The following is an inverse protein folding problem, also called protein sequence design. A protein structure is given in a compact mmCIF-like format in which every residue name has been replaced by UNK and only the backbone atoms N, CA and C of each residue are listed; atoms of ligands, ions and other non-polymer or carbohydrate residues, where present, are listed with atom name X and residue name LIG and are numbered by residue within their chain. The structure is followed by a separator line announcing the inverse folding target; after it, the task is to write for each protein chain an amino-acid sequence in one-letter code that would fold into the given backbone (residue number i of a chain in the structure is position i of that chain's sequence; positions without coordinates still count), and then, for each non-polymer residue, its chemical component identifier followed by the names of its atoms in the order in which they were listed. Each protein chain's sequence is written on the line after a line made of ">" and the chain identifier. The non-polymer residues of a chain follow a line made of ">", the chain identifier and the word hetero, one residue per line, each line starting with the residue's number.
data_IF_160920404497
#
_entry.id   IF_160920404497
#
_cell.length_a   1.000
_cell.length_b   1.000
_cell.length_c   1.000
_cell.angle_alpha   90.00
_cell.angle_beta   90.00
_cell.angle_gamma   90.00
#
_symmetry.space_group_name_H-M   'P 1'
#
loop_
_entity.id
_entity.type
_entity.pdbx_description
1 polymer ?
#
# COMPACT_ATOMS: atom_id res chain seq x y z
N UNK A 1 35.93 8.03 21.33
CA UNK A 1 34.95 9.01 20.68
C UNK A 1 34.39 7.74 19.97
N UNK A 2 33.07 7.65 20.11
CA UNK A 2 32.35 6.16 19.49
C UNK A 2 31.53 7.36 18.60
N UNK A 3 31.96 6.97 17.56
CA UNK A 3 31.26 7.25 16.07
C UNK A 3 30.27 5.93 16.13
N UNK A 4 28.91 6.59 16.44
CA UNK A 4 27.44 6.11 16.24
C UNK A 4 27.46 5.81 15.03
N UNK A 5 27.15 5.20 14.02
CA UNK A 5 27.00 4.82 12.44
C UNK A 5 25.94 5.47 12.60
N UNK A 6 25.27 6.37 12.06
CA UNK A 6 24.34 6.95 11.57
C UNK A 6 24.20 6.44 10.43
N UNK A 7 24.37 5.24 10.02
CA UNK A 7 23.79 4.49 8.92
C UNK A 7 22.48 3.76 8.75
N UNK A 8 21.88 5.66 8.17
CA UNK A 8 20.89 5.34 7.70
C UNK A 8 19.34 4.67 8.47
N UNK A 9 19.18 5.59 9.20
CA UNK A 9 17.60 5.92 9.41
C UNK A 9 16.26 5.52 8.20
N UNK A 10 16.93 6.25 7.14
CA UNK A 10 16.23 6.27 5.88
C UNK A 10 16.10 5.51 5.14
N UNK A 11 17.17 4.35 5.44
CA UNK A 11 16.62 3.11 4.46
C UNK A 11 15.64 2.13 5.64
N UNK A 12 15.49 2.78 6.66
CA UNK A 12 14.22 1.62 7.45
C UNK A 12 12.89 2.26 7.08
N UNK A 13 13.00 4.10 6.84
CA UNK A 13 11.91 4.46 6.29
C UNK A 13 11.11 3.97 4.62
N UNK A 14 12.36 3.23 3.90
CA UNK A 14 12.20 2.97 2.64
C UNK A 14 11.90 1.34 2.57
N UNK A 15 12.17 0.76 3.49
CA UNK A 15 11.92 -0.55 3.85
C UNK A 15 10.49 -0.59 4.25
N UNK A 16 9.96 0.25 5.17
CA UNK A 16 8.55 0.34 5.77
C UNK A 16 7.65 0.90 4.95
N UNK A 17 8.05 2.04 3.81
CA UNK A 17 7.33 1.73 2.38
C UNK A 17 7.08 0.49 1.57
N UNK A 18 8.29 -0.35 1.41
CA UNK A 18 7.70 -1.76 0.38
C UNK A 18 6.77 -2.45 1.43
N UNK A 19 6.93 -2.45 2.88
CA UNK A 19 6.29 -3.18 3.71
C UNK A 19 4.69 -3.14 3.20
N UNK A 20 4.44 -1.59 3.16
CA UNK A 20 2.87 -1.05 2.93
C UNK A 20 2.84 -1.45 1.63
N UNK A 21 3.22 -1.41 0.30
CA UNK A 21 3.25 -2.52 -0.40
C UNK A 21 2.51 -3.79 -0.60
N UNK A 22 3.50 -4.60 0.55
CA UNK A 22 2.95 -6.06 0.98
C UNK A 22 1.64 -6.32 1.29
N UNK A 23 1.16 -5.48 2.28
CA UNK A 23 -0.48 -5.13 2.86
C UNK A 23 -0.56 -4.78 1.97
N UNK A 24 -0.62 -3.85 1.58
CA UNK A 24 -1.99 -2.89 0.38
C UNK A 24 -2.05 -4.43 -0.87
N UNK A 25 -1.01 -5.47 -1.00
CA UNK A 25 -1.18 -6.60 -1.96
C UNK A 25 -2.02 -7.97 -1.42
N UNK A 26 -1.57 -7.90 -0.04
CA UNK A 26 -2.02 -8.89 0.61
C UNK A 26 -3.82 -8.47 1.13
N UNK A 27 -4.17 -7.04 1.31
CA UNK A 27 -5.70 -6.85 1.71
C UNK A 27 -6.13 -6.67 -0.24
N UNK A 28 -6.32 -6.99 -1.10
CA UNK A 28 -6.41 -7.11 -2.32
C UNK A 28 -6.45 -8.50 -2.77
N UNK A 29 -5.52 -9.31 -2.45
CA UNK A 29 -5.89 -10.92 -2.67
C UNK A 29 -6.77 -11.46 -1.78
N UNK A 30 -6.81 -11.26 -0.88
CA UNK A 30 -7.55 -11.32 0.62
C UNK A 30 -9.67 -11.11 0.02
N UNK A 31 -9.21 -9.57 -0.26
CA UNK A 31 -10.59 -9.54 -0.99
C UNK A 31 -11.16 -10.44 -2.43
N UNK A 32 -10.17 -10.54 -3.03
CA UNK A 32 -10.57 -11.11 -4.49
C UNK A 32 -10.82 -12.51 -4.02
N UNK A 33 -9.67 -13.41 -3.17
CA UNK A 33 -10.29 -14.78 -2.75
C UNK A 33 -11.16 -15.57 -2.11
N UNK A 34 -11.97 -14.69 -0.87
CA UNK A 34 -12.47 -14.60 0.41
C UNK A 34 -13.93 -14.22 0.01
N UNK A 35 -14.93 -14.41 -0.26
CA UNK A 35 -15.91 -14.12 -0.86
C UNK A 35 -16.78 -13.60 0.39
N UNK A 36 -16.80 -14.27 1.50
CA UNK A 36 -16.88 -13.72 2.60
C UNK A 36 -16.40 -12.18 3.34
N UNK A 37 -15.56 -11.71 2.78
CA UNK A 37 -14.43 -10.81 3.12
C UNK A 37 -15.17 -9.17 1.93
N UNK A 38 -15.97 -9.66 0.61
CA UNK A 38 -15.92 -9.18 0.14
C UNK A 38 -17.65 -8.24 0.27
N UNK A 39 -17.75 -7.27 1.64
CA UNK A 39 -18.94 -6.42 1.85
C UNK A 39 -18.83 -5.37 1.71
N UNK A 40 -19.95 -4.23 1.56
CA UNK A 40 -20.13 -3.29 1.64
C UNK A 40 -19.78 -2.33 2.58
N UNK A 41 -20.24 -1.11 2.13
CA UNK A 41 -20.07 -0.15 3.68
C UNK A 41 -21.25 -0.15 4.31
N UNK A 42 -22.38 -1.31 3.91
CA UNK A 42 -23.65 -1.34 4.95
C UNK A 42 -23.45 -2.22 5.62
N UNK A 43 -22.14 -3.04 5.79
CA UNK A 43 -21.59 -4.25 6.62
C UNK A 43 -20.81 -3.80 7.45
N UNK A 44 -20.00 -2.68 7.17
CA UNK A 44 -18.42 -2.15 7.66
C UNK A 44 -17.88 -1.52 6.41
N UNK A 45 -16.52 -1.49 7.33
CA UNK A 45 -15.54 -0.93 6.14
C UNK A 45 -14.80 -1.81 5.29
N UNK A 46 -14.90 -1.98 3.62
CA UNK A 46 -15.02 -3.29 3.04
C UNK A 46 -13.12 -3.55 3.35
N UNK A 47 -13.02 -4.57 2.87
CA UNK A 47 -11.39 -4.59 3.15
C UNK A 47 -10.59 -4.26 2.21
N UNK A 48 -11.33 -3.87 0.98
CA UNK A 48 -10.64 -2.82 0.04
C UNK A 48 -10.21 -1.72 0.70
N UNK A 49 -11.42 -1.12 1.22
CA UNK A 49 -11.07 0.18 1.38
C UNK A 49 -10.30 0.63 2.38
N UNK A 50 -9.16 -0.32 2.81
CA UNK A 50 -7.93 -0.19 4.22
C UNK A 50 -6.80 0.12 3.64
N UNK A 51 -6.88 -0.24 1.80
CA UNK A 51 -5.73 0.39 0.86
C UNK A 51 -5.72 1.77 0.75
N UNK A 52 -7.12 2.35 0.76
CA UNK A 52 -6.95 3.62 0.98
C UNK A 52 -6.47 4.74 2.12
N UNK A 53 -5.82 3.71 3.21
CA UNK A 53 -5.94 4.43 4.22
C UNK A 53 -4.05 3.87 4.54
N UNK A 54 -4.03 2.62 4.36
CA UNK A 54 -2.56 1.86 4.63
C UNK A 54 -1.76 2.38 3.36
N UNK A 55 -1.92 2.43 2.24
CA UNK A 55 -0.77 2.83 1.50
C UNK A 55 -0.43 4.23 0.64
N UNK A 56 -1.67 5.21 1.20
CA UNK A 56 -0.66 6.69 1.62
C UNK A 56 0.25 6.42 2.51
N UNK A 57 -0.17 5.57 3.42
CA UNK A 57 0.84 6.08 4.78
C UNK A 57 1.72 5.52 4.03
N UNK A 58 2.26 4.28 3.39
CA UNK A 58 3.69 4.12 2.68
C UNK A 58 4.42 4.94 1.59
N UNK A 59 3.61 5.76 0.94
CA UNK A 59 3.78 6.96 0.26
C UNK A 59 4.51 7.95 0.95
N UNK A 60 4.07 8.27 2.51
CA UNK A 60 4.28 9.66 2.96
C UNK A 60 5.71 8.64 3.88
N UNK A 61 5.98 7.60 4.34
CA UNK A 61 7.21 6.58 4.66
C UNK A 61 8.17 6.67 3.71
N UNK A 62 8.05 6.19 2.24
CA UNK A 62 8.88 6.28 1.27
C UNK A 62 9.38 8.00 0.89
N UNK A 63 8.44 8.89 1.03
CA UNK A 63 9.28 10.28 0.76
C UNK A 63 9.77 10.85 1.82
N UNK A 64 9.74 10.22 3.10
CA UNK A 64 10.54 10.39 4.41
C UNK A 64 11.57 9.61 3.99
N UNK A 65 11.97 8.38 3.50
CA UNK A 65 12.83 7.47 3.15
C UNK A 65 13.53 8.20 1.94
N UNK A 66 13.20 9.01 0.73
CA UNK A 66 13.56 9.87 -0.10
C UNK A 66 15.28 10.62 0.02
N UNK A 67 15.73 10.13 0.95
CA UNK A 67 16.86 10.96 0.71
C UNK A 67 18.12 9.83 -0.07
N UNK A 68 19.07 10.79 -0.88
CA UNK A 68 19.90 10.22 -1.56
C UNK A 68 19.53 9.33 -2.71
N UNK A 69 18.84 9.75 -3.82
CA UNK A 69 18.11 8.99 -4.81
C UNK A 69 18.04 7.32 -4.15
N UNK A 70 17.87 6.58 -3.07
CA UNK A 70 17.60 5.27 -2.97
C UNK A 70 16.23 5.17 -3.94
N UNK A 71 16.45 3.92 -4.47
CA UNK A 71 15.43 3.51 -5.53
C UNK A 71 14.38 2.58 -5.00
N UNK A 72 14.51 2.10 -3.85
CA UNK A 72 13.79 1.74 -3.02
C UNK A 72 12.38 2.88 -2.50
N UNK A 73 12.80 3.94 -1.86
CA UNK A 73 11.91 4.82 -1.26
C UNK A 73 11.22 5.35 -2.81
N UNK A 74 11.32 5.45 -4.07
CA UNK A 74 11.05 5.44 -5.65
C UNK A 74 10.01 4.39 -5.64
N UNK A 75 10.36 3.07 -5.72
CA UNK A 75 9.70 2.18 -5.56
C UNK A 75 8.32 1.70 -4.43
N UNK A 76 8.80 2.34 -3.30
CA UNK A 76 7.63 2.41 -2.38
C UNK A 76 6.61 3.38 -2.71
N UNK A 77 6.90 4.43 -3.19
CA UNK A 77 6.34 5.48 -2.95
C UNK A 77 5.45 4.99 -4.58
N UNK A 78 5.70 5.00 -5.28
CA UNK A 78 5.62 4.33 -7.13
C UNK A 78 4.12 3.09 -6.85
N UNK A 79 4.49 2.20 -5.94
CA UNK A 79 3.70 0.91 -5.91
C UNK A 79 2.65 1.49 -5.26
N UNK A 80 3.13 2.25 -3.92
CA UNK A 80 1.74 2.55 -2.80
C UNK A 80 1.06 3.40 -3.70
N UNK A 81 1.28 4.82 -4.58
CA UNK A 81 0.27 5.29 -5.38
C UNK A 81 -0.75 4.30 -5.92
N UNK A 82 -0.10 3.36 -6.96
CA UNK A 82 -0.57 2.66 -7.43
C UNK A 82 -1.82 1.73 -6.62
N UNK A 83 -1.20 1.24 -5.81
CA UNK A 83 -2.40 0.48 -5.23
C UNK A 83 -3.96 1.38 -4.37
N UNK A 84 -3.35 2.67 -3.94
CA UNK A 84 -4.06 3.90 -3.61
C UNK A 84 -5.01 4.15 -4.42
N UNK A 85 -4.63 4.14 -6.17
CA UNK A 85 -6.00 3.99 -6.71
C UNK A 85 -6.80 3.34 -7.36
N UNK A 86 -5.58 1.82 -7.15
CA UNK A 86 -6.32 0.53 -8.04
C UNK A 86 -7.76 -0.01 -7.65
N UNK A 87 -8.19 0.89 -6.29
CA UNK A 87 -9.91 1.00 -6.38
C UNK A 87 -10.71 1.60 -7.28
N UNK A 88 -10.20 2.33 -8.42
CA UNK A 88 -10.88 3.40 -9.23
C UNK A 88 -10.26 2.40 -10.24
N UNK A 89 -9.47 1.44 -10.63
CA UNK A 89 -9.71 0.67 -11.74
C UNK A 89 -10.30 -1.05 -11.83
N UNK A 90 -10.25 -1.41 -10.66
CA UNK A 90 -11.06 -2.61 -10.18
C UNK A 90 -12.10 -2.81 -9.99
N UNK A 91 -12.84 -1.90 -9.78
CA UNK A 91 -14.31 -1.21 -9.77
C UNK A 91 -15.31 -1.50 -11.24
N UNK A 92 -14.86 -1.33 -12.07
CA UNK A 92 -15.39 -1.33 -12.83
C UNK A 92 -15.08 -2.50 -13.83
N UNK A 93 -14.29 -3.63 -13.13
CA UNK A 93 -13.87 -4.82 -13.62
C UNK A 93 -14.68 -5.89 -12.88
N UNK A 94 -14.89 -5.01 -11.30
CA UNK A 94 -15.53 -5.85 -10.59
C UNK A 94 -17.11 -6.37 -11.01
N UNK A 95 -17.52 -5.05 -11.02
CA UNK A 95 -18.98 -5.09 -11.69
C UNK A 95 -19.25 -5.73 -13.46
N UNK A 96 -18.30 -5.81 -13.57
CA UNK A 96 -18.13 -6.44 -15.18
C UNK A 96 -18.11 -7.82 -15.08
N UNK A 97 -17.56 -8.32 -14.34
CA UNK A 97 -17.35 -9.48 -13.43
C UNK A 97 -18.03 -10.31 -12.60
N UNK A 98 -18.73 -9.85 -11.58
CA UNK A 98 -19.17 -10.36 -10.29
C UNK A 98 -21.12 -9.91 -11.03
N UNK A 99 -21.14 -8.62 -11.81
CA UNK A 99 -22.56 -8.08 -11.57
C UNK A 99 -23.14 -6.85 -10.95
N UNK A 100 -23.75 -6.58 -11.13
CA UNK A 100 -23.92 -5.35 -9.89
C UNK A 100 -24.65 -5.85 -8.65
#
# INVERSE_FOLDING_TARGET
>A
MIEKHHESNWGIWSISSVIFIVVGITLWVLFLTIPSLNYGFDKGIPLYAYTMVVNPVGIFLGEIGRKKRNRLSIFGITGNFILTFSIILLFPIGTLLLGP
#
